data_IF_679025461859
#
_entry.id   IF_679025461859
#
_cell.length_a   1.000
_cell.length_b   1.000
_cell.length_c   1.000
_cell.angle_alpha   90.00
_cell.angle_beta   90.00
_cell.angle_gamma   90.00
#
_symmetry.space_group_name_H-M   'P 1'
#
loop_
_entity.id
_entity.type
_entity.pdbx_description
1 polymer ?
#
# COMPACT_ATOMS: atom_id res chain seq x y z
N UNK A 1 -17.76 12.17 16.94
CA UNK A 1 -17.93 11.36 15.66
C UNK A 1 -19.07 9.89 16.07
N UNK A 2 -19.53 9.73 15.02
CA UNK A 2 -20.51 8.55 15.43
C UNK A 2 -20.14 7.50 14.86
N UNK A 3 -20.04 6.60 15.56
CA UNK A 3 -19.98 4.82 15.46
C UNK A 3 -20.15 4.44 13.83
N UNK A 4 -20.95 4.73 13.01
CA UNK A 4 -20.91 4.80 11.98
C UNK A 4 -20.01 5.20 10.76
N UNK A 5 -19.55 6.88 10.92
CA UNK A 5 -18.25 7.41 10.41
C UNK A 5 -17.11 6.67 10.69
N UNK A 6 -16.94 6.10 11.63
CA UNK A 6 -15.54 5.52 12.15
C UNK A 6 -15.59 4.47 11.29
N UNK A 7 -16.65 3.61 11.25
CA UNK A 7 -16.94 2.00 10.24
C UNK A 7 -16.72 2.63 8.86
N UNK A 8 -17.56 3.51 8.42
CA UNK A 8 -16.98 4.15 7.02
C UNK A 8 -15.51 4.46 6.51
N UNK A 9 -14.86 4.96 7.79
CA UNK A 9 -13.69 5.61 7.36
C UNK A 9 -12.55 3.71 7.42
N UNK A 10 -12.22 3.29 8.43
CA UNK A 10 -12.09 1.77 8.32
C UNK A 10 -12.46 1.16 7.00
N UNK A 11 -13.65 1.37 6.24
CA UNK A 11 -13.68 0.70 5.00
C UNK A 11 -12.79 1.30 3.87
N UNK A 12 -12.53 2.69 4.08
CA UNK A 12 -12.11 3.32 2.98
C UNK A 12 -10.64 3.16 3.16
N UNK A 13 -9.81 3.00 4.50
CA UNK A 13 -9.01 2.69 4.43
C UNK A 13 -8.56 1.51 4.11
N UNK A 14 -9.09 0.14 4.48
CA UNK A 14 -9.08 -1.29 3.99
C UNK A 14 -8.89 -1.15 2.55
N UNK A 15 -10.29 -0.76 1.68
CA UNK A 15 -10.32 -0.31 0.57
C UNK A 15 -9.17 0.13 -0.61
N UNK A 16 -8.99 1.38 -0.07
CA UNK A 16 -6.94 1.48 -0.14
C UNK A 16 -5.91 1.36 -0.06
N UNK A 17 -5.94 0.20 1.10
CA UNK A 17 -4.69 -0.94 1.14
C UNK A 17 -4.79 -2.06 0.30
N UNK A 18 -6.23 -2.59 0.05
CA UNK A 18 -6.51 -3.75 -0.98
C UNK A 18 -6.15 -3.43 -2.43
N UNK A 19 -6.56 -1.97 -2.27
CA UNK A 19 -6.05 -1.34 -4.32
C UNK A 19 -4.90 -1.43 -4.36
N UNK A 20 -3.95 -0.71 -3.01
CA UNK A 20 -2.35 -1.06 -3.43
C UNK A 20 -1.94 -2.37 -3.01
N UNK A 21 -2.55 -2.91 -2.59
CA UNK A 21 -1.86 -4.58 -2.63
C UNK A 21 -1.98 -4.95 -4.17
N UNK A 22 -3.13 -5.19 -4.68
CA UNK A 22 -3.55 -5.12 -6.43
C UNK A 22 -2.40 -4.72 -6.97
N UNK A 23 -2.41 -3.52 -6.78
CA UNK A 23 -1.41 -2.98 -7.86
C UNK A 23 0.04 -3.37 -8.03
N UNK A 24 0.13 -3.67 -6.45
CA UNK A 24 1.19 -4.40 -6.31
C UNK A 24 1.68 -5.59 -6.82
N UNK A 25 0.60 -6.46 -6.70
CA UNK A 25 0.34 -7.88 -7.61
C UNK A 25 0.32 -8.00 -9.06
N UNK A 26 -0.40 -7.17 -9.51
CA UNK A 26 -0.21 -6.41 -11.10
C UNK A 26 1.32 -6.16 -11.69
N UNK A 27 1.83 -5.11 -11.08
CA UNK A 27 3.24 -4.56 -10.83
C UNK A 27 4.36 -6.28 -10.73
N UNK A 28 4.03 -6.52 -10.10
CA UNK A 28 4.90 -7.56 -9.75
C UNK A 28 4.81 -8.74 -11.01
N UNK A 29 3.53 -9.02 -11.35
CA UNK A 29 3.53 -9.78 -12.31
C UNK A 29 3.48 -9.38 -14.03
N UNK A 30 4.01 -8.32 -14.02
CA UNK A 30 4.13 -7.57 -15.27
C UNK A 30 5.89 -7.65 -15.03
N UNK A 31 5.90 -6.83 -14.26
CA UNK A 31 8.01 -7.22 -14.02
C UNK A 31 8.45 -8.59 -13.91
N UNK A 32 7.65 -10.18 -13.44
CA UNK A 32 8.22 -11.41 -13.39
C UNK A 32 7.98 -11.82 -14.92
N UNK A 33 6.86 -12.03 -14.87
CA UNK A 33 6.50 -12.80 -16.41
C UNK A 33 6.70 -11.53 -17.93
N UNK A 34 6.50 -10.35 -17.55
CA UNK A 34 6.74 -9.19 -19.12
C UNK A 34 8.46 -9.33 -19.19
N UNK A 35 9.08 -9.01 -18.07
CA UNK A 35 10.86 -9.48 -18.37
C UNK A 35 11.02 -10.82 -18.65
N UNK A 36 10.24 -11.76 -18.63
CA UNK A 36 10.93 -13.13 -18.41
C UNK A 36 11.45 -13.18 -19.59
N UNK A 37 11.31 -12.75 -20.56
CA UNK A 37 11.30 -12.98 -22.05
C UNK A 37 12.67 -12.49 -22.51
N UNK A 38 13.15 -11.59 -21.52
CA UNK A 38 14.32 -10.32 -21.81
C UNK A 38 15.27 -11.18 -21.78
N UNK A 39 16.38 -11.71 -22.59
CA UNK A 39 17.61 -12.19 -22.00
C UNK A 39 18.74 -10.90 -21.95
N UNK A 40 17.85 -9.83 -21.28
CA UNK A 40 19.31 -8.88 -20.60
C UNK A 40 19.87 -9.35 -19.30
N UNK A 41 21.15 -9.46 -19.40
CA UNK A 41 21.58 -10.18 -18.13
C UNK A 41 22.65 -8.94 -17.44
N UNK A 42 22.35 -8.56 -16.36
CA UNK A 42 22.66 -7.74 -15.10
C UNK A 42 23.46 -8.06 -14.34
N UNK A 43 25.09 -8.59 -13.70
CA UNK A 43 25.57 -8.81 -12.89
C UNK A 43 25.74 -10.40 -13.46
N UNK A 44 25.67 -11.42 -14.35
CA UNK A 44 25.30 -13.15 -14.44
C UNK A 44 24.05 -12.84 -14.06
N UNK A 45 22.94 -12.40 -13.54
CA UNK A 45 21.47 -12.41 -13.61
C UNK A 45 20.39 -11.99 -14.35
N UNK A 46 19.49 -12.49 -14.56
CA UNK A 46 18.43 -12.15 -15.91
C UNK A 46 18.33 -10.90 -14.99
N UNK A 47 17.98 -9.88 -15.88
CA UNK A 47 17.24 -8.32 -15.57
C UNK A 47 16.18 -8.61 -14.96
N UNK A 48 14.99 -9.50 -14.93
CA UNK A 48 14.09 -9.74 -14.53
C UNK A 48 14.16 -9.86 -12.92
N UNK A 49 15.07 -10.46 -12.53
CA UNK A 49 15.38 -10.76 -11.15
C UNK A 49 15.54 -9.90 -10.15
N UNK A 50 16.21 -8.86 -10.73
CA UNK A 50 16.61 -7.25 -10.38
C UNK A 50 15.57 -6.46 -10.39
N UNK A 51 14.87 -6.27 -11.68
CA UNK A 51 13.11 -5.76 -11.80
C UNK A 51 12.14 -6.19 -10.61
N UNK A 52 11.98 -7.81 -10.53
CA UNK A 52 11.21 -8.00 -9.71
C UNK A 52 11.43 -8.05 -8.23
N UNK A 53 12.88 -8.14 -7.90
CA UNK A 53 13.33 -7.88 -6.91
C UNK A 53 13.33 -6.16 -5.67
N UNK A 54 14.25 -5.42 -6.96
CA UNK A 54 14.47 -3.95 -6.58
C UNK A 54 13.04 -3.28 -6.66
N UNK A 55 12.72 -3.32 -8.25
CA UNK A 55 11.99 -2.75 -8.54
C UNK A 55 9.90 -2.81 -7.35
N UNK A 56 10.46 -3.95 -7.14
CA UNK A 56 8.74 -4.09 -5.95
C UNK A 56 9.35 -3.75 -5.11
N UNK A 57 10.34 -3.91 -4.38
CA UNK A 57 10.98 -2.58 -3.01
C UNK A 57 10.24 -0.94 -3.10
N UNK A 58 11.20 -1.01 -4.56
CA UNK A 58 10.68 0.84 -4.82
C UNK A 58 9.20 0.84 -4.97
N UNK A 59 8.55 0.22 -5.52
CA UNK A 59 7.00 0.10 -5.71
C UNK A 59 6.44 0.25 -4.48
N UNK A 60 6.73 -0.89 -3.86
CA UNK A 60 6.19 -0.85 -2.18
C UNK A 60 6.09 0.22 -1.45
N UNK A 61 7.65 0.58 -1.49
CA UNK A 61 7.82 2.51 -0.43
C UNK A 61 6.62 3.52 -0.59
N UNK A 62 7.15 3.54 -2.20
CA UNK A 62 6.28 4.68 -3.23
C UNK A 62 4.86 4.61 -3.01
N UNK A 63 4.52 3.41 -3.07
CA UNK A 63 3.12 2.69 -2.49
C UNK A 63 2.21 2.90 -0.78
N UNK A 64 3.71 2.54 -0.20
CA UNK A 64 3.38 3.08 1.17
C UNK A 64 3.03 4.74 1.35
N UNK A 65 3.69 5.65 0.87
CA UNK A 65 4.06 6.79 1.10
C UNK A 65 2.80 7.51 0.78
N UNK A 66 2.60 7.01 -0.90
CA UNK A 66 0.93 7.56 -1.63
C UNK A 66 -0.01 7.11 -0.12
N UNK A 67 -0.10 5.75 0.35
CA UNK A 67 -1.01 5.38 1.29
C UNK A 67 -0.91 5.91 2.16
N UNK A 68 -0.12 6.25 3.38
CA UNK A 68 0.18 7.17 4.19
C UNK A 68 -0.34 8.78 3.60
N UNK A 69 -0.10 9.31 2.55
CA UNK A 69 -0.57 10.74 2.43
C UNK A 69 -1.91 11.02 1.76
N UNK A 70 -2.59 10.20 1.29
CA UNK A 70 -3.46 10.04 0.44
C UNK A 70 -5.23 9.38 1.32
N UNK A 71 -4.66 8.41 2.18
CA UNK A 71 -5.53 7.60 2.84
C UNK A 71 -5.94 7.64 4.23
N UNK A 72 -4.23 7.73 4.90
CA UNK A 72 -4.60 7.96 6.23
C UNK A 72 -4.81 9.79 6.17
N UNK A 73 -6.17 9.72 6.39
CA UNK A 73 -6.50 11.41 7.22
C UNK A 73 -6.72 10.71 8.51
N UNK A 74 -5.71 12.07 9.45
CA UNK A 74 -5.47 12.28 10.80
C UNK A 74 -6.88 11.75 11.39
N UNK A 75 -7.31 10.78 12.02
CA UNK A 75 -8.55 11.06 12.93
C UNK A 75 -7.86 11.70 14.19
N UNK A 76 -8.27 12.60 14.61
CA UNK A 76 -8.04 13.29 15.91
C UNK A 76 -8.68 12.47 16.89
N UNK A 77 -7.71 11.74 17.66
CA UNK A 77 -7.87 10.79 18.89
C UNK A 77 -8.42 11.57 20.23
N UNK A 78 -8.98 12.65 19.73
CA UNK A 78 -9.37 13.53 20.91
C UNK A 78 -11.48 13.53 21.04
N UNK A 79 -11.85 12.99 20.75
CA UNK A 79 -13.32 12.20 20.71
C UNK A 79 -13.76 11.39 22.02
N UNK A 80 -12.50 10.67 22.53
CA UNK A 80 -12.41 9.43 23.34
C UNK A 80 -12.26 9.80 24.76
N UNK A 81 -11.95 10.85 25.45
CA UNK A 81 -11.79 11.20 26.93
C UNK A 81 -12.17 12.03 27.13
N UNK A 82 -13.74 12.72 26.65
CA UNK A 82 -14.65 13.82 27.95
C UNK A 82 -15.79 12.99 28.28
N UNK A 83 -15.99 11.84 27.91
CA UNK A 83 -17.57 11.10 27.95
C UNK A 83 -16.94 10.16 28.98
N UNK A 84 -16.43 10.29 30.03
CA UNK A 84 -15.84 9.08 31.06
C UNK A 84 -15.64 9.02 32.36
N UNK A 85 -15.48 10.40 32.28
CA UNK A 85 -15.35 10.87 33.58
C UNK A 85 -16.57 11.61 34.74
N UNK A 86 -17.96 11.63 34.55
CA UNK A 86 -19.21 12.13 34.97
C UNK A 86 -20.08 11.06 35.00
N UNK A 87 -20.30 9.89 35.33
CA UNK A 87 -21.03 9.09 36.02
C UNK A 87 -20.86 8.08 37.11
#
# INVERSE_FOLDING_TARGET
MNNYEKYQQVKKEAGATGALLLTLILFWTAAGFGLAGTQVEFLHLPLWVWASSLGVWVFAIVGVKALTHFVFRDMSLEDEEVTRHDK
#
